data_IF_270027320558
#
_entry.id   IF_270027320558
#
_cell.length_a   1.000
_cell.length_b   1.000
_cell.length_c   1.000
_cell.angle_alpha   90.00
_cell.angle_beta   90.00
_cell.angle_gamma   90.00
#
_symmetry.space_group_name_H-M   'P 1'
#
loop_
_entity.id
_entity.type
_entity.pdbx_description
1 polymer ?
#
# COMPACT_ATOMS: atom_id res chain seq x y z
N UNK A 1 -3.80 6.44 -11.42
CA UNK A 1 -5.13 5.21 -11.23
C UNK A 1 -4.81 4.19 -12.38
N UNK A 2 -3.87 3.16 -12.53
CA UNK A 2 -3.80 2.31 -13.06
C UNK A 2 -4.80 1.53 -13.39
N UNK A 3 -4.98 0.46 -14.64
CA UNK A 3 -6.07 -0.09 -15.12
C UNK A 3 -5.97 -1.85 -14.63
N UNK A 4 -5.15 -2.27 -14.04
CA UNK A 4 -4.85 -3.32 -13.87
C UNK A 4 -4.60 -4.56 -15.37
N UNK A 5 -4.50 -3.66 -16.44
CA UNK A 5 -3.92 -4.69 -17.43
C UNK A 5 -2.94 -4.36 -18.36
N UNK A 6 -2.99 -3.05 -18.40
CA UNK A 6 -2.02 -2.23 -18.83
C UNK A 6 -1.13 -0.72 -18.55
N UNK A 7 -0.36 -0.75 -17.34
CA UNK A 7 0.11 0.21 -16.69
C UNK A 7 0.61 1.53 -17.81
N UNK A 8 1.44 1.35 -18.96
CA UNK A 8 2.12 2.08 -19.80
C UNK A 8 0.34 2.88 -20.70
N UNK A 9 0.01 2.18 -21.24
CA UNK A 9 -1.32 2.91 -21.75
C UNK A 9 -2.39 3.39 -20.71
N UNK A 10 -2.86 3.11 -19.30
CA UNK A 10 -3.13 4.40 -18.64
C UNK A 10 -2.49 4.99 -18.11
N UNK A 11 -0.99 5.16 -17.66
CA UNK A 11 -0.36 6.94 -17.40
C UNK A 11 -0.82 7.30 -18.79
N UNK A 12 -0.90 6.56 -20.13
CA UNK A 12 -0.75 7.79 -21.22
C UNK A 12 -2.17 8.19 -21.34
N UNK A 13 -3.31 7.41 -20.76
CA UNK A 13 -4.51 8.19 -20.88
C UNK A 13 -4.71 9.18 -19.89
N UNK A 14 -3.93 9.06 -18.85
CA UNK A 14 -4.06 10.44 -17.76
C UNK A 14 -3.04 11.47 -17.81
N UNK A 15 -2.12 11.38 -19.14
CA UNK A 15 -1.24 12.36 -19.07
C UNK A 15 -1.76 13.08 -19.75
N UNK A 16 -2.64 13.85 -19.79
CA UNK A 16 -2.89 14.72 -20.46
C UNK A 16 -4.50 15.40 -19.17
N UNK A 17 -4.19 14.68 -17.96
CA UNK A 17 -5.26 15.44 -16.96
C UNK A 17 -6.33 13.90 -16.68
N UNK A 18 -7.01 13.78 -15.29
CA UNK A 18 -7.58 13.29 -15.15
C UNK A 18 -9.09 12.88 -16.08
N UNK A 19 -8.98 11.59 -16.08
CA UNK A 19 -10.26 11.37 -17.12
C UNK A 19 -11.49 10.88 -16.49
N UNK A 20 -12.56 11.81 -15.94
CA UNK A 20 -13.54 11.88 -15.11
C UNK A 20 -14.68 10.59 -15.35
N UNK A 21 -14.87 10.18 -16.69
CA UNK A 21 -15.84 8.94 -16.95
C UNK A 21 -14.83 8.16 -16.19
N UNK A 22 -13.34 7.45 -16.37
CA UNK A 22 -12.93 6.31 -16.14
C UNK A 22 -13.27 6.08 -14.71
N UNK A 23 -12.26 7.51 -13.98
CA UNK A 23 -12.26 7.50 -12.53
C UNK A 23 -14.07 7.07 -12.20
N UNK A 24 -15.34 7.09 -12.10
CA UNK A 24 -16.18 7.09 -12.23
C UNK A 24 -16.61 6.00 -12.21
N UNK A 25 -16.01 5.28 -13.44
CA UNK A 25 -16.47 3.64 -13.47
C UNK A 25 -15.81 2.73 -12.45
N UNK A 26 -14.18 3.07 -12.16
CA UNK A 26 -14.01 2.91 -11.02
C UNK A 26 -14.53 2.64 -9.78
N UNK A 27 -14.83 4.38 -9.59
CA UNK A 27 -15.70 4.02 -8.27
C UNK A 27 -17.11 3.50 -8.40
N UNK A 28 -17.59 2.98 -9.27
CA UNK A 28 -18.75 2.28 -9.09
C UNK A 28 -18.68 0.78 -9.44
N UNK A 29 -17.11 0.32 -9.13
CA UNK A 29 -16.85 -0.71 -9.17
C UNK A 29 -16.22 -1.04 -7.52
N UNK A 30 -16.10 -0.21 -7.01
CA UNK A 30 -16.09 -0.60 -5.39
C UNK A 30 -17.60 -0.17 -4.66
N UNK A 31 -18.63 0.50 -5.47
CA UNK A 31 -19.64 1.21 -4.64
C UNK A 31 -21.02 -0.79 -4.82
N UNK A 32 -20.75 -1.08 -5.93
CA UNK A 32 -21.32 -2.31 -5.86
C UNK A 32 -20.97 -3.30 -5.36
N UNK A 33 -19.71 -3.44 -5.04
CA UNK A 33 -19.31 -3.84 -3.98
C UNK A 33 -19.57 -3.65 -2.27
N UNK A 34 -19.98 -2.73 -2.19
CA UNK A 34 -20.32 -2.24 -1.06
C UNK A 34 -19.17 -1.66 -0.07
N UNK A 35 -18.11 -1.50 -0.97
CA UNK A 35 -16.50 -0.90 -0.33
C UNK A 35 -16.74 0.65 -0.02
N UNK A 36 -16.80 0.94 0.82
CA UNK A 36 -17.55 2.50 1.50
C UNK A 36 -15.64 2.99 1.76
N UNK A 37 -14.74 2.17 2.07
CA UNK A 37 -13.50 2.72 2.47
C UNK A 37 -11.88 3.43 1.07
N UNK A 38 -11.58 3.56 0.87
CA UNK A 38 -10.33 3.40 0.25
C UNK A 38 -9.28 4.58 0.50
N UNK A 39 -8.45 4.06 0.30
CA UNK A 39 -7.30 4.95 0.65
C UNK A 39 -5.94 3.88 -0.33
N UNK A 40 -5.48 5.23 -1.37
CA UNK A 40 -4.77 4.74 -2.68
C UNK A 40 -3.39 5.17 -2.30
N UNK A 41 -2.11 4.45 -3.66
CA UNK A 41 -1.23 4.86 -3.33
C UNK A 41 -0.56 6.32 -3.86
N UNK A 42 -1.37 7.23 -4.37
CA UNK A 42 -1.43 8.42 -5.22
C UNK A 42 -0.86 8.60 -6.48
N UNK A 43 -0.85 9.38 -7.20
CA UNK A 43 0.09 9.49 -8.55
C UNK A 43 0.10 11.32 -9.03
N UNK A 44 1.38 11.23 -9.50
CA UNK A 44 1.84 12.29 -10.33
C UNK A 44 1.02 13.69 -11.05
N UNK A 45 -0.11 12.95 -11.42
CA UNK A 45 -1.07 12.87 -12.71
C UNK A 45 -2.46 13.65 -12.13
N UNK A 46 -2.43 13.94 -10.81
CA UNK A 46 -3.73 14.38 -10.40
C UNK A 46 -4.95 13.59 -10.09
N UNK A 47 -4.97 12.67 -10.32
CA UNK A 47 -5.98 11.02 -11.09
C UNK A 47 -6.10 11.26 -9.73
N UNK A 48 -5.85 10.72 -8.33
CA UNK A 48 -5.85 10.60 -7.02
C UNK A 48 -6.76 11.73 -6.33
N UNK A 49 -6.06 12.82 -6.27
CA UNK A 49 -7.30 14.19 -6.03
C UNK A 49 -8.29 14.26 -6.58
N UNK A 50 -8.57 14.11 -8.14
CA UNK A 50 -9.66 13.96 -8.47
C UNK A 50 -10.53 13.24 -8.28
N UNK A 51 -9.60 11.65 -7.82
CA UNK A 51 -10.71 10.77 -7.72
C UNK A 51 -11.65 11.03 -6.43
N UNK A 52 -10.56 12.32 -5.22
CA UNK A 52 -11.07 11.97 -3.62
C UNK A 52 -12.15 12.98 -3.33
N UNK A 53 -12.45 14.11 -4.81
CA UNK A 53 -13.45 14.92 -5.17
C UNK A 53 -14.72 14.35 -5.12
N UNK A 54 -14.76 13.17 -6.52
CA UNK A 54 -15.86 12.52 -6.87
C UNK A 54 -16.35 11.40 -5.71
N UNK A 55 -15.68 10.70 -5.30
CA UNK A 55 -15.80 9.49 -4.15
C UNK A 55 -16.80 10.04 -3.25
N UNK A 56 -17.46 10.67 -2.85
CA UNK A 56 -18.41 10.93 -2.07
C UNK A 56 -19.95 11.38 -2.68
N UNK A 57 -19.64 11.18 -4.16
CA UNK A 57 -20.87 10.87 -5.09
C UNK A 57 -21.62 9.37 -4.91
N UNK A 58 -20.47 8.63 -4.73
CA UNK A 58 -20.59 6.71 -4.70
C UNK A 58 -20.71 6.64 -3.70
N UNK A 59 -20.98 7.29 -2.27
CA UNK A 59 -20.65 7.29 -0.94
C UNK A 59 -19.20 6.56 0.03
N UNK A 60 -18.08 7.08 -1.02
CA UNK A 60 -16.64 6.52 -0.56
C UNK A 60 -16.05 7.18 0.21
N UNK A 61 -15.83 7.19 1.37
CA UNK A 61 -14.42 7.61 2.13
C UNK A 61 -13.43 7.25 1.20
N UNK A 62 -13.05 8.57 0.84
CA UNK A 62 -11.39 8.21 -0.34
C UNK A 62 -10.24 9.08 0.67
N UNK A 63 -9.30 8.43 1.09
CA UNK A 63 -8.11 9.02 1.41
C UNK A 63 -6.69 8.86 0.35
N UNK A 64 -6.28 10.20 -0.10
CA UNK A 64 -5.07 10.19 -1.09
C UNK A 64 -3.48 10.58 -0.06
N UNK A 65 -2.54 10.10 -0.67
CA UNK A 65 -1.20 11.13 -0.76
C UNK A 65 -0.97 12.23 -1.31
N UNK A 66 -1.71 12.36 -2.15
CA UNK A 66 -1.97 13.12 -3.85
C UNK A 66 -0.84 12.19 -4.81
N UNK A 67 0.61 12.25 -4.27
CA UNK A 67 1.44 11.65 -4.96
C UNK A 67 2.15 10.62 -3.90
N UNK A 68 2.88 9.56 -4.34
CA UNK A 68 4.03 9.00 -3.70
C UNK A 68 5.50 9.72 -3.24
N UNK A 69 5.91 9.33 -2.59
CA UNK A 69 7.28 10.05 -2.91
C UNK A 69 8.33 9.02 -2.43
N UNK A 70 9.57 8.94 -3.95
CA UNK A 70 10.45 8.12 -3.97
C UNK A 70 11.83 9.08 -3.79
N UNK A 71 13.07 8.31 -3.70
CA UNK A 71 14.26 8.52 -3.69
C UNK A 71 15.28 8.54 -5.29
N UNK A 72 15.33 9.22 -5.81
CA UNK A 72 16.00 9.25 -6.95
C UNK A 72 17.11 8.01 -7.45
N UNK A 73 16.77 7.38 -8.66
CA UNK A 73 17.39 6.32 -8.78
C UNK A 73 16.64 4.87 -8.44
N UNK A 74 15.86 5.25 -7.42
CA UNK A 74 14.96 3.92 -6.42
C UNK A 74 13.66 4.37 -7.55
N UNK A 75 13.09 2.67 -7.26
CA UNK A 75 11.63 2.20 -7.17
C UNK A 75 10.73 3.59 -7.08
N UNK A 76 9.80 4.09 -7.55
CA UNK A 76 8.61 4.92 -7.68
C UNK A 76 8.25 5.98 -8.48
N UNK A 77 8.73 5.66 -9.62
CA UNK A 77 8.90 7.09 -11.07
C UNK A 77 7.35 7.13 -11.72
N UNK A 78 6.50 6.04 -11.48
CA UNK A 78 5.24 5.90 -11.93
C UNK A 78 4.21 6.47 -11.40
N UNK A 79 4.38 6.85 -10.16
CA UNK A 79 3.36 7.44 -9.32
C UNK A 79 3.65 8.18 -8.18
N UNK A 80 5.04 8.65 -8.76
CA UNK A 80 5.67 9.46 -7.44
C UNK A 80 5.74 10.77 -8.06
N UNK A 81 6.35 11.52 -7.12
CA UNK A 81 7.69 12.59 -7.17
C UNK A 81 9.03 12.68 -6.36
N UNK A 82 10.03 12.99 -7.30
CA UNK A 82 11.34 12.34 -6.66
C UNK A 82 11.87 13.44 -5.48
N UNK A 83 13.14 12.91 -4.64
CA UNK A 83 13.50 13.80 -3.87
C UNK A 83 14.81 12.89 -3.80
N UNK A 84 16.12 14.04 -3.85
CA UNK A 84 17.62 13.79 -3.85
C UNK A 84 18.34 13.87 -2.31
N UNK A 85 17.77 14.50 -1.44
CA UNK A 85 17.97 14.39 -0.11
C UNK A 85 16.90 14.99 0.71
N UNK A 86 17.17 15.41 2.66
CA UNK A 86 16.30 15.21 2.75
C UNK A 86 15.15 16.46 2.93
N UNK A 87 16.02 17.71 3.14
CA UNK A 87 15.51 18.66 2.80
C UNK A 87 14.36 18.84 1.31
N UNK A 88 14.81 18.23 0.13
CA UNK A 88 13.86 18.04 -0.69
C UNK A 88 12.93 16.95 -0.64
N UNK A 89 12.79 16.07 0.32
CA UNK A 89 11.59 15.32 0.71
C UNK A 89 10.99 15.99 1.56
N UNK A 90 11.24 17.25 2.78
CA UNK A 90 10.70 17.79 3.46
C UNK A 90 9.53 18.85 2.35
N UNK A 91 10.23 19.35 1.53
CA UNK A 91 9.93 20.04 0.57
C UNK A 91 8.57 18.84 -0.23
N UNK A 92 9.07 17.90 -0.66
CA UNK A 92 7.91 16.85 -1.29
C UNK A 92 6.41 16.87 0.32
N UNK A 93 7.01 16.66 1.48
CA UNK A 93 6.41 16.63 2.28
C UNK A 93 4.98 17.69 2.43
N UNK A 94 5.19 19.08 2.10
CA UNK A 94 4.43 20.22 2.32
C UNK A 94 3.94 20.87 0.89
N UNK A 95 4.79 19.96 -0.09
CA UNK A 95 3.84 19.98 -1.34
C UNK A 95 2.84 19.25 -1.14
N UNK A 96 2.96 18.10 -0.99
CA UNK A 96 1.69 17.11 -0.72
C UNK A 96 0.81 17.60 0.44
N UNK A 97 0.86 18.32 1.54
CA UNK A 97 0.26 18.75 2.44
C UNK A 97 -1.08 20.13 1.57
N UNK A 98 0.18 20.94 0.90
CA UNK A 98 -0.39 22.26 0.45
C UNK A 98 -1.71 21.48 -1.10
N UNK A 99 -1.61 20.13 -1.45
CA UNK A 99 -2.42 19.78 -2.19
C UNK A 99 -3.21 19.31 -1.95
N UNK A 100 -3.46 18.61 -0.58
CA UNK A 100 -4.44 18.14 0.36
C UNK A 100 -4.51 16.59 0.69
N UNK A 101 -3.18 16.70 0.54
CA UNK A 101 -2.99 14.56 1.31
C UNK A 101 -3.00 14.65 2.32
N UNK A 102 -3.77 13.72 2.41
CA UNK A 102 -4.35 12.61 3.92
C UNK A 102 -3.32 12.03 4.58
N UNK A 103 -2.52 11.80 4.16
CA UNK A 103 -1.20 11.02 4.63
C UNK A 103 0.05 11.09 3.76
N UNK A 104 1.13 10.74 4.22
CA UNK A 104 2.30 10.25 3.20
C UNK A 104 2.54 9.31 2.72
N UNK A 105 2.87 8.50 1.35
CA UNK A 105 2.97 7.56 0.91
C UNK A 105 4.89 7.56 0.85
N UNK A 106 5.82 6.69 0.74
CA UNK A 106 7.15 6.71 0.76
C UNK A 106 7.13 5.28 -0.31
N UNK A 107 8.08 5.29 -0.58
CA UNK A 107 8.70 4.09 -1.34
C UNK A 107 9.92 3.92 -0.56
N UNK A 108 10.04 2.77 0.09
CA UNK A 108 11.74 2.44 0.49
C UNK A 108 12.36 1.15 0.22
N UNK A 109 11.67 0.53 -0.38
CA UNK A 109 12.17 -1.01 -1.39
C UNK A 109 11.84 -0.56 -2.84
N UNK A 110 12.46 -1.62 -3.54
CA UNK A 110 12.22 -2.23 -4.95
C UNK A 110 10.87 -2.82 -5.20
N UNK A 111 10.47 -3.67 -5.81
CA UNK A 111 9.47 -4.43 -6.19
C UNK A 111 9.38 -5.99 -5.79
N UNK A 112 8.72 -7.06 -5.76
CA UNK A 112 9.47 -8.52 -6.11
C UNK A 112 10.27 -8.83 -7.16
N UNK A 113 11.38 -9.80 -7.36
CA UNK A 113 11.79 -10.09 -8.63
C UNK A 113 10.61 -11.61 -8.73
N UNK A 114 10.30 -11.17 -9.85
CA UNK A 114 9.54 -12.61 -10.58
C UNK A 114 10.41 -13.67 -11.18
N UNK A 115 11.52 -13.38 -11.22
CA UNK A 115 12.30 -14.46 -12.29
C UNK A 115 13.12 -14.90 -10.88
N UNK A 116 13.32 -14.58 -9.67
CA UNK A 116 14.77 -15.21 -8.73
C UNK A 116 13.68 -15.26 -7.42
N UNK A 117 13.27 -15.95 -7.04
CA UNK A 117 12.52 -16.21 -5.58
C UNK A 117 13.16 -15.89 -3.89
N UNK A 118 12.84 -15.05 -3.96
CA UNK A 118 13.32 -14.02 -2.55
C UNK A 118 14.21 -12.71 -2.77
N UNK A 119 14.33 -12.83 -3.80
CA UNK A 119 14.64 -11.34 -4.19
C UNK A 119 13.50 -10.18 -4.32
N UNK A 120 14.48 -9.01 -4.35
CA UNK A 120 13.72 -7.53 -4.43
C UNK A 120 14.08 -6.91 -5.36
N UNK A 121 13.82 -5.92 -6.58
CA UNK A 121 14.65 -5.14 -6.98
C UNK A 121 15.06 -4.22 -7.00
N UNK A 122 16.51 -3.60 -7.33
CA UNK A 122 17.07 -2.07 -6.86
C UNK A 122 17.75 -2.30 -5.51
N UNK A 123 18.12 -1.49 -5.28
CA UNK A 123 18.62 -1.36 -3.43
C UNK A 123 17.40 -0.83 -2.43
N UNK A 124 17.50 -1.24 -1.16
CA UNK A 124 16.48 -0.67 -0.41
C UNK A 124 17.03 0.55 0.24
N UNK A 125 16.02 1.88 0.85
CA UNK A 125 16.99 2.77 1.68
C UNK A 125 17.58 1.99 2.71
N UNK A 126 18.38 2.90 3.43
CA UNK A 126 18.82 2.59 4.62
C UNK A 126 17.94 3.07 5.72
N UNK A 127 18.40 1.87 7.00
CA UNK A 127 17.05 2.65 8.17
C UNK A 127 17.03 3.73 8.98
N UNK A 128 18.85 4.46 8.91
CA UNK A 128 18.80 6.10 8.59
C UNK A 128 17.81 6.51 7.93
N UNK A 129 17.80 6.90 6.51
CA UNK A 129 16.46 7.10 5.73
C UNK A 129 15.44 7.14 6.05
N UNK A 130 14.98 5.97 6.25
CA UNK A 130 13.62 5.73 6.65
C UNK A 130 13.34 6.45 7.89
N UNK A 131 14.05 6.30 9.07
CA UNK A 131 13.82 7.01 10.20
C UNK A 131 13.31 8.19 9.85
N UNK A 132 14.60 9.30 9.22
CA UNK A 132 14.20 10.36 9.21
C UNK A 132 13.35 11.18 8.01
N UNK A 133 12.62 10.15 7.13
CA UNK A 133 11.29 10.25 6.49
C UNK A 133 10.24 10.06 7.13
N UNK A 134 10.34 9.46 8.16
CA UNK A 134 9.09 9.27 8.93
C UNK A 134 8.87 9.83 10.10
N UNK A 135 10.11 10.21 10.58
CA UNK A 135 10.06 11.65 11.47
C UNK A 135 9.83 12.78 11.12
N UNK A 136 9.91 13.47 9.65
CA UNK A 136 9.56 14.64 8.81
C UNK A 136 8.29 14.46 8.85
N UNK A 137 8.08 13.48 8.66
CA UNK A 137 5.76 13.06 8.04
C UNK A 137 5.29 13.26 9.39
N UNK A 138 5.76 12.42 10.71
CA UNK A 138 4.93 12.70 11.39
C UNK A 138 4.97 14.22 12.05
N UNK A 139 6.50 14.96 12.12
CA UNK A 139 6.58 16.43 12.74
C UNK A 139 5.46 17.26 11.84
N UNK A 140 5.16 17.01 10.74
CA UNK A 140 4.02 17.43 9.88
C UNK A 140 2.68 17.00 9.89
N UNK A 141 2.32 16.22 11.37
CA UNK A 141 1.34 15.89 10.95
C UNK A 141 0.89 14.93 10.32
N UNK A 142 1.44 13.92 9.46
CA UNK A 142 0.92 12.96 8.71
C UNK A 142 1.27 11.63 9.12
N UNK A 143 0.28 10.55 9.09
CA UNK A 143 0.56 9.27 9.20
C UNK A 143 1.45 8.39 7.36
N UNK A 144 2.24 7.63 7.88
CA UNK A 144 3.20 7.46 6.63
C UNK A 144 2.76 5.60 6.53
N UNK A 145 2.71 5.98 4.87
CA UNK A 145 2.18 4.08 4.23
C UNK A 145 3.56 4.01 3.56
N UNK A 146 4.13 3.33 3.77
CA UNK A 146 5.39 2.76 3.14
C UNK A 146 4.91 1.20 2.29
N UNK A 147 5.40 1.53 0.97
CA UNK A 147 5.95 0.21 -0.11
C UNK A 147 7.13 -0.35 0.27
N UNK A 148 7.15 -1.62 0.79
CA UNK A 148 8.02 -2.26 1.24
C UNK A 148 8.18 -3.46 1.17
N UNK A 149 9.24 -4.25 0.87
CA UNK A 149 9.63 -5.66 0.82
C UNK A 149 11.04 -6.35 1.65
N UNK A 150 10.79 -7.56 1.94
CA UNK A 150 12.23 -7.99 2.31
C UNK A 150 12.69 -8.09 3.78
N UNK A 151 13.03 -8.54 4.45
CA UNK A 151 13.39 -8.59 6.04
C UNK A 151 13.81 -7.53 6.69
N UNK A 152 15.05 -6.96 5.68
CA UNK A 152 15.19 -5.52 5.93
C UNK A 152 14.97 -4.14 5.62
N UNK A 153 13.90 -4.57 4.81
CA UNK A 153 13.21 -3.11 4.19
C UNK A 153 12.16 -3.01 5.30
N UNK A 154 11.71 -4.37 5.72
CA UNK A 154 10.17 -3.99 6.67
C UNK A 154 10.95 -4.00 8.16
N UNK A 155 12.47 -4.60 9.04
CA UNK A 155 12.66 -4.27 10.05
C UNK A 155 13.08 -2.87 9.88
N UNK A 156 13.57 -1.91 9.25
CA UNK A 156 13.90 -0.58 9.20
C UNK A 156 12.50 0.26 9.26
N UNK A 157 11.69 -0.26 8.49
CA UNK A 157 10.41 0.08 8.27
C UNK A 157 9.37 0.35 10.17
N UNK A 158 9.61 -1.26 10.45
CA UNK A 158 9.00 -0.67 11.68
C UNK A 158 9.99 0.00 12.57
N UNK A 159 11.04 -0.28 12.76
CA UNK A 159 11.89 0.96 13.95
C UNK A 159 11.83 2.09 13.68
N UNK A 160 11.62 2.39 12.19
CA UNK A 160 11.27 4.11 12.19
C UNK A 160 10.22 4.09 12.67
N UNK A 161 8.74 3.13 12.49
CA UNK A 161 7.68 3.65 13.32
C UNK A 161 6.55 4.08 12.19
N UNK A 162 6.99 3.50 11.15
CA UNK A 162 5.86 3.35 9.78
C UNK A 162 4.74 3.06 10.45
N UNK A 163 3.03 4.34 9.90
CA UNK A 163 2.17 3.80 10.38
C UNK A 163 1.66 2.59 9.54
N UNK A 164 1.68 2.22 7.74
CA UNK A 164 1.43 0.84 7.51
C UNK A 164 2.43 1.18 6.48
N UNK A 165 2.47 -0.84 6.57
CA UNK A 165 3.61 -1.29 5.66
C UNK A 165 2.52 -2.27 4.57
N UNK A 166 2.69 -2.02 3.47
CA UNK A 166 2.41 -2.51 2.28
C UNK A 166 3.19 -3.45 1.72
N UNK A 167 2.79 -4.61 1.39
CA UNK A 167 3.09 -5.83 0.86
C UNK A 167 4.02 -6.37 2.06
N UNK A 168 5.17 -5.80 2.45
CA UNK A 168 5.92 -7.04 3.37
C UNK A 168 6.08 -8.61 2.79
N UNK A 169 6.57 -8.35 1.73
CA UNK A 169 6.98 -9.75 1.00
C UNK A 169 8.40 -10.55 1.91
N UNK A 170 8.60 -11.54 1.70
CA UNK A 170 9.80 -12.26 2.08
C UNK A 170 9.90 -12.11 3.78
N UNK A 171 9.45 -11.59 4.45
CA UNK A 171 9.52 -11.64 5.82
C UNK A 171 9.43 -12.77 6.60
N UNK A 172 10.71 -13.21 7.36
CA UNK A 172 11.17 -14.02 8.37
C UNK A 172 9.98 -14.54 9.45
N UNK A 173 10.73 -15.20 10.59
CA UNK A 173 10.14 -14.80 11.82
C UNK A 173 10.02 -14.10 12.81
N UNK A 174 11.31 -13.63 12.81
CA UNK A 174 12.01 -12.45 13.44
C UNK A 174 11.32 -11.00 13.15
N UNK A 175 11.27 -10.95 12.19
CA UNK A 175 10.60 -9.70 11.18
C UNK A 175 9.20 -9.52 11.80
N UNK A 176 8.42 -10.68 11.14
CA UNK A 176 6.88 -10.69 11.37
C UNK A 176 6.92 -10.36 13.67
N UNK A 177 7.68 -11.07 13.81
CA UNK A 177 7.77 -10.87 15.33
C UNK A 177 7.71 -9.29 15.85
N UNK A 178 8.48 -8.62 15.03
CA UNK A 178 9.24 -7.20 15.23
C UNK A 178 8.06 -6.50 15.08
N UNK A 179 7.00 -6.85 14.13
CA UNK A 179 5.91 -6.43 13.28
C UNK A 179 4.54 -6.39 14.02
N UNK A 180 4.34 -7.72 15.10
CA UNK A 180 3.87 -7.68 16.05
C UNK A 180 3.89 -6.99 17.14
N UNK A 181 5.01 -6.63 17.41
CA UNK A 181 5.50 -6.00 18.91
C UNK A 181 5.11 -4.68 18.20
N UNK A 182 4.85 -4.29 17.22
CA UNK A 182 4.35 -2.49 17.14
C UNK A 182 3.49 -2.17 16.88
N UNK A 183 3.07 -0.78 16.63
CA UNK A 183 1.97 -0.21 15.97
C UNK A 183 1.53 -0.13 14.77
N UNK A 184 2.17 -0.65 14.11
CA UNK A 184 1.90 -0.35 12.18
C UNK A 184 1.41 -1.78 12.10
N UNK A 185 0.54 -1.13 11.03
CA UNK A 185 -0.53 -2.05 10.13
C UNK A 185 0.23 -2.35 9.22
N UNK A 186 0.22 -3.89 9.04
CA UNK A 186 0.84 -4.73 7.22
C UNK A 186 -0.71 -4.86 6.26
N UNK A 187 -0.48 -5.27 5.58
CA UNK A 187 -1.27 -4.60 4.23
C UNK A 187 -0.73 -5.75 3.49
N UNK A 188 -0.95 -6.65 3.57
CA UNK A 188 -0.35 -7.63 2.71
C UNK A 188 -0.37 -7.72 1.34
N UNK A 189 -1.73 -7.89 0.46
CA UNK A 189 -2.23 -7.21 -0.94
C UNK A 189 -1.74 -8.55 -1.71
N UNK A 190 -1.95 -9.64 -0.74
CA UNK A 190 -1.38 -11.29 -1.58
C UNK A 190 -1.55 -11.30 -2.90
N UNK A 191 -3.08 -10.66 -3.18
CA UNK A 191 -3.99 -10.94 -4.68
C UNK A 191 -2.84 -10.22 -5.72
N UNK A 192 -1.84 -9.22 -5.47
CA UNK A 192 -0.77 -8.88 -6.41
C UNK A 192 0.15 -10.13 -7.33
N UNK A 193 0.05 -11.18 -6.52
CA UNK A 193 0.69 -12.46 -6.79
C UNK A 193 -0.14 -13.69 -6.82
N UNK A 194 -1.04 -13.90 -6.32
CA UNK A 194 -1.91 -14.64 -6.38
C UNK A 194 -2.87 -14.59 -7.92
N UNK A 195 -3.75 -13.36 -8.13
CA UNK A 195 -3.75 -13.02 -9.54
C UNK A 195 -3.20 -13.53 -10.79
N UNK A 196 -1.87 -13.60 -10.50
CA UNK A 196 -0.76 -14.02 -11.78
C UNK A 196 -0.12 -15.19 -12.12
N UNK A 197 -1.07 -16.27 -11.44
CA UNK A 197 -1.21 -17.25 -11.69
C UNK A 197 -1.96 -17.20 -13.01
N UNK A 198 -1.46 -18.42 -13.68
CA UNK A 198 -1.43 -18.78 -15.10
C UNK A 198 -1.75 -17.69 -16.07
N UNK A 199 -0.97 -16.91 -15.91
CA UNK A 199 -1.36 -15.73 -16.47
C UNK A 199 -0.17 -15.62 -17.89
N UNK A 200 0.76 -16.68 -18.08
CA UNK A 200 1.41 -16.89 -19.01
C UNK A 200 3.14 -15.86 -19.00
N UNK A 201 2.38 -15.10 -18.24
CA UNK A 201 4.01 -14.07 -18.23
C UNK A 201 5.10 -14.37 -17.31
N UNK A 202 4.76 -15.34 -16.03
CA UNK A 202 5.63 -15.43 -15.00
C UNK A 202 5.61 -16.91 -14.58
N UNK A 203 6.87 -17.60 -14.62
CA UNK A 203 7.19 -18.77 -13.94
C UNK A 203 5.57 -18.87 -12.72
N UNK A 204 4.92 -20.23 -12.89
CA UNK A 204 3.96 -20.57 -12.13
C UNK A 204 4.63 -21.33 -10.76
N UNK A 205 6.03 -22.05 -11.22
CA UNK A 205 6.66 -22.27 -9.79
C UNK A 205 7.02 -21.21 -8.68
N UNK A 206 7.69 -20.31 -9.48
CA UNK A 206 8.33 -18.81 -8.60
C UNK A 206 6.72 -18.61 -7.96
N UNK A 207 5.81 -18.42 -8.71
CA UNK A 207 4.77 -17.13 -8.23
C UNK A 207 4.12 -18.34 -7.21
N UNK A 208 4.10 -19.82 -7.45
CA UNK A 208 3.44 -20.43 -6.10
C UNK A 208 4.06 -20.33 -4.81
N UNK A 209 5.48 -20.28 -4.88
CA UNK A 209 6.58 -20.29 -3.93
C UNK A 209 6.20 -18.52 -3.13
N UNK A 210 6.20 -17.86 -4.05
CA UNK A 210 5.85 -16.71 -2.99
C UNK A 210 4.25 -16.37 -2.53
N UNK A 211 3.78 -16.96 -3.32
CA UNK A 211 2.51 -17.24 -2.39
C UNK A 211 2.21 -17.93 -1.64
N UNK A 212 2.58 -19.47 -1.10
CA UNK A 212 2.91 -19.93 -0.07
C UNK A 212 3.31 -19.11 1.57
N UNK A 213 4.73 -18.50 0.89
CA UNK A 213 5.20 -17.41 1.82
C UNK A 213 4.66 -16.97 2.35
N UNK A 214 4.00 -15.59 1.27
CA UNK A 214 2.40 -14.86 2.21
C UNK A 214 1.17 -15.51 2.88
N UNK A 215 0.80 -16.55 2.37
CA UNK A 215 0.15 -17.64 2.96
C UNK A 215 0.29 -18.17 4.48
N UNK A 216 1.44 -18.42 4.86
CA UNK A 216 2.20 -19.06 6.19
C UNK A 216 2.47 -17.34 6.27
N UNK A 217 2.70 -16.44 6.31
CA UNK A 217 2.81 -15.34 7.42
C UNK A 217 1.76 -14.68 7.74
N UNK A 218 0.59 -14.78 6.50
CA UNK A 218 -0.62 -14.70 6.60
C UNK A 218 -1.42 -15.42 7.97
N UNK A 219 -1.12 -16.29 8.47
CA UNK A 219 -1.27 -17.63 9.06
C UNK A 219 -0.19 -17.22 10.79
N UNK A 220 0.37 -16.83 10.48
CA UNK A 220 1.55 -16.77 11.87
C UNK A 220 1.09 -15.47 11.95
N UNK A 221 1.00 -14.19 11.37
CA UNK A 221 0.23 -13.08 11.77
C UNK A 221 -0.87 -12.95 12.93
N UNK A 222 -1.83 -13.99 12.42
CA UNK A 222 -3.03 -14.23 12.72
C UNK A 222 -2.78 -14.53 14.21
N UNK A 223 -1.78 -15.48 14.70
CA UNK A 223 -1.77 -16.59 15.79
C UNK A 223 -1.00 -15.24 16.47
N UNK A 224 0.33 -14.25 15.85
CA UNK A 224 0.62 -13.37 16.40
C UNK A 224 -0.52 -11.81 17.14
N UNK A 225 -1.53 -12.25 16.45
CA UNK A 225 -2.15 -10.50 16.33
C UNK A 225 -1.46 -9.98 15.89
N UNK A 226 -0.69 -9.61 14.42
CA UNK A 226 -0.05 -8.49 14.16
C UNK A 226 -1.22 -8.12 13.72
N UNK A 227 -1.34 -6.26 13.77
CA UNK A 227 -2.55 -5.59 13.22
C UNK A 227 -2.12 -5.54 11.74
N UNK A 228 -3.28 -6.15 10.69
CA UNK A 228 -3.42 -5.98 9.75
C UNK A 228 -4.93 -5.74 9.21
N UNK A 229 -4.40 -4.96 7.79
CA UNK A 229 -5.91 -4.43 7.16
C UNK A 229 -5.90 -5.57 5.74
N UNK A 230 -6.94 -5.03 5.11
CA UNK A 230 -7.38 -5.63 3.76
C UNK A 230 -6.83 -4.26 2.69
N UNK A 231 -6.48 -5.10 1.76
CA UNK A 231 -5.77 -3.93 1.03
C UNK A 231 -5.44 -4.81 -0.75
N UNK A 232 -5.93 -4.46 -1.92
CA UNK A 232 -5.65 -5.34 -2.72
C UNK A 232 -4.32 -4.60 -3.68
N UNK A 233 -4.15 -3.39 -3.61
CA UNK A 233 -3.43 -2.65 -4.42
C UNK A 233 -3.76 -3.08 -5.94
N UNK A 234 -4.97 -2.33 -6.29
CA UNK A 234 -6.31 -1.73 -7.31
C UNK A 234 -5.31 -1.41 -8.30
N UNK A 235 -4.97 -1.56 -9.75
CA UNK A 235 -4.48 -0.98 -10.68
C UNK A 235 -3.07 -1.98 -10.61
N UNK A 236 -1.99 -2.52 -9.88
CA UNK A 236 -1.21 -3.62 -10.59
C UNK A 236 -1.82 -4.59 -11.52
N UNK A 237 -0.95 -5.34 -12.42
CA UNK A 237 -1.22 -6.30 -13.35
C UNK A 237 -2.46 -7.23 -12.58
N UNK A 238 -3.52 -7.40 -13.26
CA UNK A 238 -4.37 -8.43 -12.94
C UNK A 238 -5.37 -8.63 -11.61
N UNK A 239 -4.90 -6.94 -11.41
CA UNK A 239 -5.98 -6.85 -10.04
C UNK A 239 -6.77 -5.51 -10.01
N UNK A 240 -8.29 -5.34 -10.59
CA UNK A 240 -9.14 -4.69 -11.10
C UNK A 240 -9.60 -3.99 -9.77
N UNK A 241 -9.89 -2.74 -10.11
CA UNK A 241 -10.76 -1.47 -9.12
C UNK A 241 -12.12 -2.55 -8.58
N UNK A 242 -11.98 -2.50 -6.96
CA UNK A 242 -13.44 -2.75 -6.36
C UNK A 242 -13.18 -4.80 -6.48
N UNK A 243 -13.04 -5.31 -7.68
CA UNK A 243 -12.71 -7.05 -7.84
C UNK A 243 -11.84 -7.37 -6.90
N UNK A 244 -10.23 -6.32 -6.59
CA UNK A 244 -8.96 -6.78 -6.05
C UNK A 244 -9.39 -6.93 -4.62
N UNK A 245 -10.21 -6.10 -4.28
CA UNK A 245 -10.48 -5.55 -2.83
C UNK A 245 -11.31 -7.05 -2.19
N UNK A 246 -12.12 -7.74 -3.33
CA UNK A 246 -13.32 -8.83 -2.93
C UNK A 246 -12.22 -9.71 -2.87
N UNK A 247 -11.63 -10.44 -4.26
CA UNK A 247 -10.38 -10.96 -3.69
C UNK A 247 -9.62 -11.24 -3.05
N UNK A 248 -8.41 -10.18 -2.19
CA UNK A 248 -7.78 -9.97 -1.21
C UNK A 248 -8.80 -10.60 -0.13
N UNK A 249 -9.92 -10.15 0.31
CA UNK A 249 -10.96 -10.43 1.02
C UNK A 249 -11.30 -12.37 1.09
N UNK A 250 -11.22 -12.56 -0.15
CA UNK A 250 -11.39 -14.19 -0.36
C UNK A 250 -9.73 -15.23 0.12
N UNK A 251 -9.12 -14.22 -0.41
CA UNK A 251 -7.66 -15.09 0.03
C UNK A 251 -7.65 -15.05 1.30
N UNK A 252 -7.93 -14.00 2.10
CA UNK A 252 -8.13 -14.04 3.67
C UNK A 252 -8.72 -15.16 4.15
N UNK A 253 -9.75 -15.70 3.72
CA UNK A 253 -10.99 -16.84 4.35
C UNK A 253 -10.56 -17.78 3.57
N UNK A 254 -9.55 -18.14 2.61
CA UNK A 254 -9.42 -18.99 1.46
C UNK A 254 -7.87 -19.79 2.50
N UNK A 255 -6.96 -19.14 3.37
CA UNK A 255 -5.84 -19.04 4.01
C UNK A 255 -6.38 -19.63 5.72
N UNK A 256 -7.62 -19.10 6.43
CA UNK A 256 -7.65 -18.23 8.18
C UNK A 256 -8.99 -19.02 7.88
N UNK A 257 -9.83 -19.41 7.14
CA UNK A 257 -11.79 -19.78 7.56
C UNK A 257 -11.95 -18.18 7.47
N UNK A 258 -13.43 -18.36 7.24
CA UNK A 258 -14.27 -17.31 7.93
C UNK A 258 -15.02 -17.19 8.65
N UNK A 259 -14.29 -17.17 9.82
CA UNK A 259 -14.97 -17.31 11.44
C UNK A 259 -14.87 -16.20 12.06
N UNK A 260 -15.64 -15.53 12.57
CA UNK A 260 -16.16 -14.31 13.55
C UNK A 260 -14.85 -13.44 14.09
N UNK A 261 -13.75 -14.73 14.68
CA UNK A 261 -12.74 -14.23 15.25
C UNK A 261 -11.74 -13.46 13.91
N UNK A 262 -11.87 -14.01 12.47
CA UNK A 262 -11.02 -13.32 11.44
C UNK A 262 -11.39 -12.02 10.70
N UNK A 263 -13.00 -12.45 10.73
CA UNK A 263 -13.78 -11.05 10.45
C UNK A 263 -13.48 -9.82 11.70
N UNK A 264 -13.47 -10.34 12.63
CA UNK A 264 -12.85 -8.89 13.91
C UNK A 264 -11.87 -8.71 13.68
N UNK A 265 -11.28 -9.68 13.43
CA UNK A 265 -9.34 -8.84 13.22
C UNK A 265 -9.08 -8.09 11.92
N UNK A 266 -9.81 -8.26 10.60
CA UNK A 266 -9.79 -7.60 9.24
C UNK A 266 -10.62 -6.58 9.93
N UNK A 267 -11.38 -6.39 10.81
CA UNK A 267 -11.98 -5.41 10.91
C UNK A 267 -11.55 -3.89 11.57
N UNK A 268 -11.02 -4.70 12.78
CA UNK A 268 -9.57 -3.64 13.84
C UNK A 268 -8.79 -3.18 12.84
N UNK A 269 -8.30 -3.78 12.37
CA UNK A 269 -6.62 -3.25 10.82
C UNK A 269 -7.82 -2.42 10.37
N UNK A 270 -9.01 -2.32 10.30
CA UNK A 270 -9.30 -1.59 9.04
C UNK A 270 -9.59 0.09 9.68
N UNK A 271 -10.60 -0.38 10.74
CA UNK A 271 -10.53 0.77 12.14
C UNK A 271 -9.35 1.86 12.20
N UNK A 272 -8.14 0.67 12.31
CA UNK A 272 -6.83 1.19 12.68
C UNK A 272 -6.83 2.35 11.29
N UNK A 273 -6.65 1.86 10.52
CA UNK A 273 -6.48 2.70 9.08
C UNK A 273 -7.04 3.60 9.02
N UNK A 274 -8.65 3.89 9.50
CA UNK A 274 -9.30 4.92 8.90
C UNK A 274 -8.93 6.02 10.18
N UNK A 275 -8.76 5.35 11.40
CA UNK A 275 -8.32 6.35 12.62
C UNK A 275 -6.98 7.45 12.31
N UNK A 276 -6.15 6.71 11.96
CA UNK A 276 -4.59 6.85 11.30
C UNK A 276 -4.29 7.68 10.10
N UNK A 277 -4.69 7.69 8.88
CA UNK A 277 -4.78 8.31 7.83
C UNK A 277 -5.44 9.42 7.24
N UNK A 278 -5.45 10.05 8.53
CA UNK A 278 -6.15 11.75 8.56
C UNK A 278 -4.89 12.34 8.34
N UNK A 279 -5.13 14.15 8.02
CA UNK A 279 -3.83 14.76 8.29
C UNK A 279 -4.39 15.06 9.90
N UNK A 280 -3.66 15.77 10.85
CA UNK A 280 -3.73 15.78 11.92
C UNK A 280 -4.28 14.75 13.01
N UNK A 281 -4.12 13.29 12.56
CA UNK A 281 -4.53 12.41 13.48
C UNK A 281 -3.26 12.36 14.45
N UNK A 282 -1.70 12.21 13.72
CA UNK A 282 -0.59 11.98 14.36
C UNK A 282 -0.56 12.30 15.76
N UNK A 283 -1.11 13.27 16.10
CA UNK A 283 -1.13 13.73 17.37
C UNK A 283 -2.01 12.87 18.48
N UNK A 284 -3.21 12.06 17.93
CA UNK A 284 -3.27 11.38 19.00
C UNK A 284 -2.99 10.18 19.52
N UNK A 285 -1.52 10.02 18.94
CA UNK A 285 -0.84 8.47 19.06
C UNK A 285 0.55 8.85 20.35
N UNK A 286 0.47 9.82 20.84
CA UNK A 286 1.35 10.27 22.11
C UNK A 286 0.88 10.22 22.97
N UNK A 287 -0.04 9.52 23.69
CA UNK A 287 -0.51 9.26 24.33
C UNK A 287 -0.83 8.02 25.27
#
# INVERSE_FOLDING_TARGET
>A
FLNGYDYRKAVETQKNGPQDALIRSHLKEYQKRGIRFVRDGGDHYGVSRRTAQLAGEYGIDYRTPVFAIYKEEHYGKIVGKSFSNMKEYHRRVLEAAEEGADFIKIMTTGLLDFEDHGKITGTPLSAAEVKEMVHIAHEEGFAVMSHTNGNYGVQAAVEAGVDSIEHANYMDEETLSMLADSRSVWVPTLVTVRNLMDCGRFENEILSSIIRTGEENLKKAFRKKVHVAVGSDAGAFKVLHGKGTEDECRAFFDILGETPEVCAWMEEGEERIRTLFRHGSSNLIQV
#
